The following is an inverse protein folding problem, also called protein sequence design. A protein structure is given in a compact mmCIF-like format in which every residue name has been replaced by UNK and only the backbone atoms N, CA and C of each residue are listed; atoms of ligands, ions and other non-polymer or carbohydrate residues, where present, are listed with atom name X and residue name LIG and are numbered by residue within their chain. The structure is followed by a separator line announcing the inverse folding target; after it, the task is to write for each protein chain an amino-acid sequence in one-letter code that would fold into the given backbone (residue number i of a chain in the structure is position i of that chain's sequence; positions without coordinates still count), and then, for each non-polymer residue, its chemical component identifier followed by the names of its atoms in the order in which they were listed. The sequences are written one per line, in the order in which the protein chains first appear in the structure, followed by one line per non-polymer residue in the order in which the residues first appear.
data_IF_335607937120
#
_entry.id   IF_335607937120
#
_cell.length_a   1.000
_cell.length_b   1.000
_cell.length_c   1.000
_cell.angle_alpha   90.00
_cell.angle_beta   90.00
_cell.angle_gamma   90.00
#
_symmetry.space_group_name_H-M   'P 1'
#
loop_
_entity.id
_entity.type
_entity.pdbx_description
1 polymer ?
#
# COMPACT_ATOMS: atom_id res chain seq x y z
N UNK A 1 -13.85 -9.30 13.32
CA UNK A 1 -12.82 -8.46 12.26
C UNK A 1 -14.22 -7.95 11.27
N UNK A 2 -13.77 -6.23 11.26
CA UNK A 2 -14.77 -5.89 10.08
C UNK A 2 -14.24 -6.16 8.57
N UNK A 3 -15.57 -6.84 8.36
CA UNK A 3 -15.41 -7.09 6.93
C UNK A 3 -14.66 -6.28 6.06
N UNK A 4 -13.69 -6.77 4.86
CA UNK A 4 -13.19 -5.14 3.87
C UNK A 4 -12.70 -4.81 4.28
N UNK A 5 -12.12 -4.14 5.16
CA UNK A 5 -11.64 -3.22 6.19
C UNK A 5 -10.28 -3.37 5.98
N UNK A 6 -9.61 -4.40 5.70
CA UNK A 6 -7.91 -4.90 6.06
C UNK A 6 -8.01 -5.85 4.98
N UNK A 7 -6.51 -5.98 4.40
CA UNK A 7 -5.95 -6.47 3.50
C UNK A 7 -4.42 -6.70 4.35
N UNK A 8 -4.08 -7.73 4.65
CA UNK A 8 -2.59 -8.23 5.23
C UNK A 8 -1.76 -9.21 4.44
N UNK A 9 -0.74 -8.97 4.46
CA UNK A 9 0.21 -9.98 3.81
C UNK A 9 2.04 -10.12 4.13
N UNK A 10 2.35 -11.06 3.88
CA UNK A 10 3.67 -11.55 4.04
C UNK A 10 4.33 -12.42 2.94
N UNK A 11 5.30 -11.96 2.84
CA UNK A 11 6.64 -12.48 1.64
C UNK A 11 6.27 -14.25 2.07
N UNK A 12 6.05 -14.87 1.24
CA UNK A 12 6.54 -16.06 1.76
C UNK A 12 7.98 -16.82 1.25
N UNK A 13 8.59 -16.01 0.38
CA UNK A 13 10.43 -16.25 -0.41
C UNK A 13 10.54 -15.18 -0.53
N UNK A 14 11.71 -14.76 -1.14
CA UNK A 14 12.63 -13.79 -1.66
C UNK A 14 12.62 -13.08 0.15
N UNK A 15 12.83 -11.68 -0.37
CA UNK A 15 13.34 -10.20 1.23
C UNK A 15 11.89 -10.59 2.33
N UNK A 16 12.01 -10.88 3.31
CA UNK A 16 11.34 -10.59 4.22
C UNK A 16 10.33 -9.22 4.30
N UNK A 17 9.64 -9.46 3.85
CA UNK A 17 8.83 -7.85 4.14
C UNK A 17 7.24 -8.60 4.85
N UNK A 18 6.13 -7.49 5.21
CA UNK A 18 5.00 -8.07 5.77
C UNK A 18 4.41 -6.49 5.89
N UNK A 19 2.80 -6.41 5.31
CA UNK A 19 2.36 -4.91 5.77
C UNK A 19 0.88 -5.32 5.48
N UNK A 20 0.33 -4.41 5.85
CA UNK A 20 -1.16 -4.07 5.78
C UNK A 20 -1.84 -2.76 5.15
N UNK A 21 -2.86 -2.98 4.34
CA UNK A 21 -3.81 -1.74 3.58
C UNK A 21 -4.66 -2.14 4.69
N UNK A 22 -5.26 -1.10 5.07
CA UNK A 22 -6.20 -0.74 5.88
C UNK A 22 -7.70 0.51 5.19
N UNK A 23 -8.88 0.01 5.15
CA UNK A 23 -9.33 0.72 4.95
C UNK A 23 -10.29 1.84 5.61
N UNK A 24 -10.31 3.05 5.46
CA UNK A 24 -11.54 3.41 7.00
C UNK A 24 -12.23 4.40 6.16
N UNK A 25 -13.33 3.99 6.49
CA UNK A 25 -14.93 4.80 5.50
C UNK A 25 -14.58 6.62 6.05
N UNK A 26 -14.91 7.33 5.00
CA UNK A 26 -14.79 8.77 5.19
C UNK A 26 -16.43 9.56 5.13
N UNK A 27 -16.82 8.63 3.37
CA UNK A 27 -18.37 9.06 3.08
C UNK A 27 -18.63 7.64 2.61
N UNK A 28 -20.11 7.98 2.31
CA UNK A 28 -20.78 7.04 1.05
C UNK A 28 -19.94 6.05 0.24
N UNK A 29 -19.30 6.94 -0.31
CA UNK A 29 -18.66 6.84 -1.73
C UNK A 29 -16.68 7.16 -1.67
N UNK A 30 -16.49 7.26 -0.29
CA UNK A 30 -15.31 7.60 -0.34
C UNK A 30 -14.53 6.51 1.23
N UNK A 31 -13.38 6.41 1.26
CA UNK A 31 -12.58 5.92 2.54
C UNK A 31 -11.25 6.19 2.30
N UNK A 32 -10.38 6.64 3.42
CA UNK A 32 -8.92 6.91 3.60
C UNK A 32 -8.07 5.27 3.49
N UNK A 33 -7.49 5.24 2.91
CA UNK A 33 -6.57 3.82 2.74
C UNK A 33 -5.06 4.78 3.37
N UNK A 34 -4.91 3.56 3.97
CA UNK A 34 -3.34 3.39 4.90
C UNK A 34 -2.46 2.13 4.67
N UNK A 35 -1.71 2.73 3.94
CA UNK A 35 -0.97 1.16 3.86
C UNK A 35 0.23 1.39 5.06
N UNK A 36 0.77 0.31 5.76
CA UNK A 36 1.83 -0.12 6.27
C UNK A 36 2.68 -1.36 5.87
N UNK A 37 3.84 -0.95 5.22
CA UNK A 37 5.15 -1.96 5.15
C UNK A 37 6.25 -2.58 6.52
N UNK A 38 6.48 -3.46 6.62
CA UNK A 38 7.66 -3.54 7.49
C UNK A 38 8.90 -4.54 6.18
N UNK A 39 10.00 -4.21 6.53
CA UNK A 39 10.98 -4.97 5.23
C UNK A 39 12.17 -5.30 6.48
N UNK A 40 12.79 -6.39 6.64
CA UNK A 40 14.23 -6.79 6.44
C UNK A 40 15.47 -6.19 5.81
N UNK A 41 16.38 -5.88 6.02
CA UNK A 41 17.12 -5.09 4.89
C UNK A 41 18.73 -6.46 5.08
N UNK A 42 18.91 -7.30 4.03
CA UNK A 42 19.78 -7.75 4.25
C UNK A 42 20.91 -7.39 4.45
N UNK A 43 22.17 -8.08 5.34
CA UNK A 43 23.71 -7.78 5.12
C UNK A 43 24.22 -6.61 4.09
N UNK A 44 24.43 -7.38 2.94
CA UNK A 44 24.63 -7.31 1.84
C UNK A 44 23.94 -6.01 1.07
N UNK A 45 22.89 -5.42 1.45
CA UNK A 45 22.69 -4.20 0.82
C UNK A 45 22.71 -3.02 2.37
N UNK A 46 23.47 -3.20 3.63
CA UNK A 46 24.08 -2.56 4.49
C UNK A 46 24.66 -1.26 3.98
N UNK A 47 25.41 -1.10 3.30
CA UNK A 47 25.97 0.35 3.13
C UNK A 47 24.82 0.86 1.98
N UNK A 48 23.88 0.77 1.32
CA UNK A 48 22.67 1.37 1.02
C UNK A 48 21.65 1.56 1.63
N UNK A 49 21.20 1.28 2.98
CA UNK A 49 20.08 1.21 3.93
C UNK A 49 19.51 2.86 4.11
N UNK A 50 20.70 3.47 3.99
CA UNK A 50 20.36 5.09 4.40
C UNK A 50 19.48 5.25 3.18
N UNK A 51 19.24 4.89 1.85
CA UNK A 51 19.11 5.44 0.73
C UNK A 51 17.44 4.37 0.49
N UNK A 52 17.42 3.36 1.18
CA UNK A 52 16.23 2.58 0.72
C UNK A 52 15.03 3.46 1.58
N UNK A 53 15.02 3.67 2.50
CA UNK A 53 13.86 4.14 3.34
C UNK A 53 12.94 5.39 2.34
N UNK A 54 13.67 6.71 1.47
CA UNK A 54 13.25 7.97 1.37
C UNK A 54 12.99 6.96 -0.38
N UNK A 55 13.54 6.33 -0.68
CA UNK A 55 13.68 5.48 -2.07
C UNK A 55 12.30 4.73 -2.18
N UNK A 56 11.49 3.89 -0.90
CA UNK A 56 10.52 3.16 -0.63
C UNK A 56 8.96 3.90 -0.32
N UNK A 57 9.72 4.83 0.41
CA UNK A 57 8.73 5.76 0.63
C UNK A 57 7.74 6.58 -0.91
N UNK A 58 9.23 6.75 -1.51
CA UNK A 58 8.38 7.67 -2.54
C UNK A 58 7.72 6.51 -3.66
N UNK A 59 8.57 5.52 -3.77
CA UNK A 59 7.93 4.70 -4.48
C UNK A 59 6.14 3.86 -3.98
N UNK A 60 6.19 3.87 -2.89
CA UNK A 60 4.49 3.16 -2.36
C UNK A 60 4.10 4.47 -2.14
N UNK A 61 4.21 5.98 -2.11
CA UNK A 61 3.56 6.98 -2.37
C UNK A 61 2.73 7.22 -3.51
N UNK A 62 3.80 7.19 -4.73
CA UNK A 62 3.53 7.86 -5.80
C UNK A 62 2.54 6.46 -6.32
N UNK A 63 3.05 5.30 -6.07
CA UNK A 63 1.77 3.48 -6.11
C UNK A 63 0.30 4.17 -5.86
N UNK A 64 0.10 4.66 -4.77
CA UNK A 64 -0.50 5.27 -3.92
C UNK A 64 -1.75 6.00 -4.44
N UNK A 65 -1.14 7.03 -5.05
CA UNK A 65 -1.48 8.10 -6.15
C UNK A 65 -2.00 7.87 -7.33
N UNK A 66 -1.53 6.92 -7.92
CA UNK A 66 -1.74 6.19 -8.92
C UNK A 66 -2.89 5.17 -9.06
N UNK A 67 -2.79 4.44 -7.56
CA UNK A 67 -4.35 3.90 -7.27
C UNK A 67 -5.27 4.38 -6.89
N UNK A 68 -5.03 6.18 -6.69
CA UNK A 68 -5.92 7.20 -6.62
C UNK A 68 -7.26 7.04 -7.35
N UNK A 69 -6.31 7.31 -8.58
CA UNK A 69 -6.72 7.77 -10.07
C UNK A 69 -7.59 6.76 -10.34
N UNK A 70 -6.71 5.21 -10.52
CA UNK A 70 -7.54 4.10 -10.84
C UNK A 70 -8.83 3.77 -10.01
N UNK A 71 -8.68 4.41 -8.77
CA UNK A 71 -10.26 3.99 -7.71
C UNK A 71 -11.16 4.43 -8.35
N UNK A 72 -11.36 5.95 -8.80
CA UNK A 72 -11.52 7.34 -8.96
C UNK A 72 -12.36 6.42 -10.40
N UNK A 73 -11.69 6.34 -11.19
CA UNK A 73 -12.05 6.25 -12.75
C UNK A 73 -13.04 4.61 -12.73
N UNK A 74 -12.60 3.39 -12.35
CA UNK A 74 -13.53 2.43 -11.64
C UNK A 74 -14.80 2.55 -11.51
N UNK A 75 -14.85 3.31 -9.93
CA UNK A 75 -16.12 3.81 -9.74
C UNK A 75 -17.17 4.94 -10.53
N UNK A 76 -16.35 5.68 -11.13
CA UNK A 76 -17.32 6.69 -11.82
C UNK A 76 -17.53 5.24 -13.30
N UNK A 77 -16.85 4.37 -13.70
CA UNK A 77 -17.31 3.38 -14.78
C UNK A 77 -18.67 2.42 -14.42
N UNK A 78 -18.61 2.41 -12.63
CA UNK A 78 -19.68 1.72 -12.12
C UNK A 78 -21.14 2.09 -11.87
N UNK A 79 -21.48 3.33 -12.07
CA UNK A 79 -22.31 4.16 -12.29
C UNK A 79 -22.52 4.41 -13.60
N UNK A 80 -22.11 3.93 -14.24
CA UNK A 80 -22.90 3.58 -16.08
C UNK A 80 -23.19 2.60 -16.40
N UNK A 81 -22.98 1.96 -15.54
CA UNK A 81 -23.30 -0.07 -15.96
C UNK A 81 -24.89 -0.24 -14.94
#
# INVERSE_FOLDING_TARGET
PTKNQKIHWRSLEGLPNRGAVRFFPKSSSSCRVQLTVAYEVPEILTPVASALKPFLEGLLFNGLERFVAFAKERYSKSLQS
#
